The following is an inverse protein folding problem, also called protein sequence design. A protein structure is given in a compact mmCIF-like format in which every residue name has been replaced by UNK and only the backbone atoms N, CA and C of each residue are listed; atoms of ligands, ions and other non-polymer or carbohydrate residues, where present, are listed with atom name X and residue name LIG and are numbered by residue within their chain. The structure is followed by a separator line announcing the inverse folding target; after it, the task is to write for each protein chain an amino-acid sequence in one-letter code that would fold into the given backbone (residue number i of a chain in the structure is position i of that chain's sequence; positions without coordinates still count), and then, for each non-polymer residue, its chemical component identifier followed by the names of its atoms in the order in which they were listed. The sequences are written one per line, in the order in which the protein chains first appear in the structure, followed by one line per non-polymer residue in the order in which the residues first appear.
data_IF_399256222563
#
_entry.id   IF_399256222563
#
_cell.length_a   1.000
_cell.length_b   1.000
_cell.length_c   1.000
_cell.angle_alpha   90.00
_cell.angle_beta   90.00
_cell.angle_gamma   90.00
#
_symmetry.space_group_name_H-M   'P 1'
#
loop_
_entity.id
_entity.type
_entity.pdbx_description
1 polymer ?
#
# COMPACT_ATOMS: atom_id res chain seq x y z
N UNK A 1 1.78 0.69 13.87
CA UNK A 1 -0.16 0.54 14.01
C UNK A 1 -0.69 0.23 15.50
N UNK A 2 -0.14 0.41 16.53
CA UNK A 2 -0.27 0.41 17.69
C UNK A 2 -0.92 2.02 18.06
N UNK A 3 -0.44 2.75 17.42
CA UNK A 3 -0.40 4.09 17.98
C UNK A 3 -2.08 4.91 17.56
N UNK A 4 -2.67 3.94 16.26
CA UNK A 4 -4.35 4.44 15.87
C UNK A 4 -5.30 3.52 16.69
N UNK A 5 -4.46 2.08 16.64
CA UNK A 5 -5.13 1.61 17.48
C UNK A 5 -5.71 2.01 19.27
N UNK A 6 -4.46 2.68 19.60
CA UNK A 6 -4.37 3.13 21.42
C UNK A 6 -4.69 3.98 21.41
N UNK A 7 -4.43 5.19 20.30
CA UNK A 7 -5.74 6.08 19.98
C UNK A 7 -7.18 5.98 20.29
N UNK A 8 -7.67 5.15 19.73
CA UNK A 8 -9.08 4.54 19.74
C UNK A 8 -9.52 3.93 20.59
N UNK A 9 -8.42 3.38 21.93
CA UNK A 9 -8.79 3.04 22.63
C UNK A 9 -8.91 3.95 24.31
N UNK A 10 -7.53 4.62 24.20
CA UNK A 10 -7.74 5.67 24.69
C UNK A 10 -8.80 6.89 25.06
N UNK A 11 -9.36 6.88 24.18
CA UNK A 11 -10.87 8.12 23.81
C UNK A 11 -11.95 6.93 23.96
N UNK A 12 -12.09 5.86 24.18
CA UNK A 12 -13.33 5.16 24.53
C UNK A 12 -13.78 5.18 23.07
N UNK A 13 -12.93 4.83 21.71
CA UNK A 13 -13.80 4.98 20.09
C UNK A 13 -13.72 3.51 20.06
N UNK A 14 -14.85 3.21 18.94
CA UNK A 14 -14.49 2.03 18.62
C UNK A 14 -13.76 1.60 17.36
N UNK A 15 -13.17 0.59 17.62
CA UNK A 15 -12.67 -0.06 16.99
C UNK A 15 -13.18 -1.01 15.79
N UNK A 16 -13.33 -0.77 14.32
CA UNK A 16 -14.01 -1.32 13.53
C UNK A 16 -13.79 -2.47 12.95
N UNK A 17 -14.62 -3.74 13.08
CA UNK A 17 -14.25 -4.93 12.45
C UNK A 17 -14.35 -4.64 11.08
N UNK A 18 -13.40 -5.91 10.63
CA UNK A 18 -12.93 -6.02 9.38
C UNK A 18 -14.06 -6.50 8.01
N UNK A 19 -15.69 -6.61 8.71
CA UNK A 19 -16.70 -6.44 7.90
C UNK A 19 -17.47 -5.48 8.12
N UNK A 20 -16.95 -4.44 8.73
CA UNK A 20 -17.88 -3.50 8.91
C UNK A 20 -17.84 -2.35 7.15
N UNK A 21 -19.62 -2.51 6.97
CA UNK A 21 -19.34 -1.67 5.82
C UNK A 21 -18.65 -0.18 5.43
N UNK A 22 -18.08 0.63 6.67
CA UNK A 22 -17.73 1.72 6.73
C UNK A 22 -16.17 1.24 6.05
N UNK A 23 -15.75 0.61 6.08
CA UNK A 23 -14.27 -0.80 6.30
C UNK A 23 -14.10 -0.56 4.78
N UNK A 24 -14.60 -1.04 4.19
CA UNK A 24 -15.33 -1.55 2.99
C UNK A 24 -15.11 -0.04 2.09
N UNK A 25 -15.90 0.60 2.42
CA UNK A 25 -15.88 2.17 1.88
C UNK A 25 -14.62 2.57 1.99
N UNK A 26 -13.72 2.65 3.21
CA UNK A 26 -12.57 3.19 3.47
C UNK A 26 -11.18 2.20 2.23
N UNK A 27 -11.88 0.87 2.10
CA UNK A 27 -10.97 0.34 1.17
C UNK A 27 -11.26 0.58 -0.13
N UNK A 28 -12.10 1.05 -0.63
CA UNK A 28 -12.72 1.51 -1.82
C UNK A 28 -12.12 3.09 -2.55
N UNK A 29 -12.30 3.89 -1.22
CA UNK A 29 -11.39 5.09 -1.31
C UNK A 29 -10.16 5.21 -1.36
N UNK A 30 -9.17 4.30 -0.55
CA UNK A 30 -7.53 3.97 -0.36
C UNK A 30 -7.47 3.55 -1.90
N UNK A 31 -8.25 2.48 -2.49
CA UNK A 31 -7.58 1.80 -4.10
C UNK A 31 -7.89 2.84 -5.28
N UNK A 32 -8.83 4.02 -5.50
CA UNK A 32 -9.45 4.68 -6.05
C UNK A 32 -7.91 5.74 -6.17
N UNK A 33 -7.62 6.62 -4.75
CA UNK A 33 -6.77 7.25 -4.42
C UNK A 33 -5.19 6.89 -5.04
N UNK A 34 -5.34 5.43 -4.78
CA UNK A 34 -3.49 4.89 -4.87
C UNK A 34 -3.44 4.79 -6.68
N UNK A 35 -4.61 4.91 -7.42
CA UNK A 35 -4.21 4.43 -8.73
C UNK A 35 -3.51 5.63 -9.28
N UNK A 36 -2.75 4.79 -10.37
CA UNK A 36 -1.58 5.69 -11.10
C UNK A 36 -2.43 7.02 -11.97
N UNK A 37 -3.62 7.02 -12.30
CA UNK A 37 -4.25 7.84 -12.73
C UNK A 37 -4.43 9.45 -12.14
N UNK A 38 -3.96 8.84 -10.83
CA UNK A 38 -4.31 9.71 -9.55
C UNK A 38 -3.21 10.60 -9.59
N UNK A 39 -2.20 10.41 -10.17
CA UNK A 39 -0.51 10.84 -10.22
C UNK A 39 -0.47 12.09 -11.56
N UNK A 40 -0.58 13.05 -10.99
CA UNK A 40 0.31 14.05 -11.47
C UNK A 40 1.69 13.52 -12.35
N UNK A 41 1.68 14.30 -13.37
CA UNK A 41 3.47 13.95 -14.32
C UNK A 41 4.89 14.39 -13.05
N UNK A 42 3.91 15.24 -11.99
CA UNK A 42 5.00 15.62 -11.13
C UNK A 42 5.13 14.72 -9.66
N UNK A 43 4.46 13.86 -9.96
CA UNK A 43 4.18 13.16 -9.01
C UNK A 43 3.57 13.50 -7.43
N UNK A 44 2.89 14.74 -8.04
CA UNK A 44 1.64 14.85 -7.34
C UNK A 44 0.21 14.16 -6.95
N UNK A 45 -0.46 13.75 -5.93
CA UNK A 45 -2.17 13.59 -5.76
C UNK A 45 -2.93 14.77 -7.26
N UNK A 46 -3.48 14.11 -8.08
CA UNK A 46 -4.70 15.06 -8.31
C UNK A 46 -5.50 15.14 -7.55
N UNK A 47 -6.10 13.76 -7.01
CA UNK A 47 -7.14 14.03 -6.13
C UNK A 47 -6.85 14.09 -4.75
N UNK A 48 -6.60 14.28 -3.82
CA UNK A 48 -6.50 14.50 -2.71
C UNK A 48 -7.03 14.05 -1.53
N UNK A 49 -6.78 12.84 -0.36
CA UNK A 49 -7.89 12.23 0.24
C UNK A 49 -8.07 13.53 1.33
N UNK A 50 -9.47 13.29 1.27
CA UNK A 50 -10.32 14.28 2.73
C UNK A 50 -10.46 13.27 3.62
N UNK A 51 -9.60 13.42 4.62
CA UNK A 51 -10.20 12.81 6.11
C UNK A 51 -11.68 13.02 6.58
N UNK A 52 -12.03 11.62 7.13
CA UNK A 52 -14.08 11.16 7.69
C UNK A 52 -13.70 12.94 8.70
N UNK A 53 -14.46 13.19 8.80
CA UNK A 53 -15.21 14.07 9.81
C UNK A 53 -15.09 13.88 11.32
N UNK A 54 -15.70 12.59 12.08
CA UNK A 54 -15.41 12.04 12.98
C UNK A 54 -13.83 11.72 13.19
N UNK A 55 -13.42 11.92 14.64
CA UNK A 55 -12.30 11.29 15.08
C UNK A 55 -12.07 9.81 15.02
N UNK A 56 -12.99 9.06 15.43
CA UNK A 56 -13.24 7.58 15.22
C UNK A 56 -13.42 7.43 13.86
N UNK A 57 -14.05 7.69 13.14
CA UNK A 57 -14.22 7.48 11.42
C UNK A 57 -12.61 7.55 10.93
N UNK A 58 -11.95 8.71 11.47
CA UNK A 58 -10.63 9.39 10.18
C UNK A 58 -9.59 8.54 11.62
N UNK A 59 -9.47 8.01 12.65
CA UNK A 59 -8.65 6.77 13.14
C UNK A 59 -8.58 5.96 12.34
N UNK A 60 -9.58 4.76 12.09
CA UNK A 60 -10.20 3.73 11.53
C UNK A 60 -9.76 3.57 10.00
N UNK A 61 -9.98 4.95 9.34
CA UNK A 61 -9.58 5.05 8.20
C UNK A 61 -8.12 4.97 8.15
N UNK A 62 -7.28 6.02 8.96
CA UNK A 62 -5.95 5.47 8.69
C UNK A 62 -5.57 4.55 9.20
N UNK A 63 -5.73 3.47 10.30
CA UNK A 63 -6.04 2.44 10.69
C UNK A 63 -6.01 1.23 9.48
N UNK A 64 -6.85 1.82 8.77
CA UNK A 64 -7.06 0.63 7.49
C UNK A 64 -6.01 1.06 6.71
N UNK A 65 -5.72 2.03 5.86
CA UNK A 65 -4.69 2.13 5.39
C UNK A 65 -3.53 1.72 5.96
N UNK A 66 -2.77 1.56 6.96
CA UNK A 66 -1.52 1.44 7.70
C UNK A 66 -1.66 -0.52 7.20
N UNK A 67 -2.96 -1.10 7.36
CA UNK A 67 -2.61 -2.50 7.39
C UNK A 67 -2.96 -2.99 5.96
N UNK A 68 -3.53 -1.72 4.96
CA UNK A 68 -3.29 -2.50 3.83
C UNK A 68 -2.01 -1.82 3.34
N UNK A 69 -1.17 -0.98 3.31
CA UNK A 69 0.54 -0.77 2.96
C UNK A 69 1.01 -2.32 3.71
N UNK A 70 1.48 -2.51 4.95
CA UNK A 70 1.70 -3.40 5.17
C UNK A 70 1.73 -5.10 4.60
N UNK A 71 0.29 -5.28 4.15
CA UNK A 71 -0.04 -5.87 3.23
C UNK A 71 0.51 -6.07 2.22
N UNK A 72 0.46 -5.30 1.21
CA UNK A 72 1.03 -4.68 0.33
C UNK A 72 2.48 -4.62 0.01
N UNK A 73 3.39 -4.34 1.30
CA UNK A 73 4.42 -4.41 1.65
C UNK A 73 5.17 -5.67 1.73
N UNK A 74 4.33 -6.84 2.16
CA UNK A 74 4.99 -7.83 2.73
C UNK A 74 4.82 -8.87 1.06
N UNK A 75 3.64 -8.68 0.48
CA UNK A 75 3.32 -9.23 -1.09
C UNK A 75 4.47 -8.69 -1.59
N UNK A 76 5.30 -7.39 -2.23
CA UNK A 76 5.95 -6.82 -2.89
C UNK A 76 7.42 -7.85 -2.00
N UNK A 77 7.62 -8.09 -1.31
CA UNK A 77 9.04 -8.66 -0.54
C UNK A 77 8.69 -10.11 -1.22
N UNK A 78 7.89 -10.61 -1.32
CA UNK A 78 7.62 -12.20 -1.25
C UNK A 78 7.84 -11.95 -2.34
N UNK A 79 6.72 -11.38 -3.89
CA UNK A 79 7.42 -11.13 -5.18
C UNK A 79 8.68 -10.75 -5.68
N UNK A 80 9.07 -10.34 -4.76
CA UNK A 80 10.83 -9.77 -5.75
C UNK A 80 11.99 -10.97 -5.21
N UNK A 81 11.76 -12.10 -3.91
CA UNK A 81 12.18 -12.88 -3.46
C UNK A 81 11.73 -14.22 -4.82
N UNK A 82 10.89 -13.94 -5.15
CA UNK A 82 10.78 -15.37 -6.10
C UNK A 82 10.89 -14.88 -7.58
N UNK A 83 10.77 -13.54 -7.91
CA UNK A 83 11.47 -12.95 -9.01
C UNK A 83 12.99 -12.87 -9.11
N UNK A 84 13.78 -12.92 -8.23
CA UNK A 84 14.91 -13.00 -7.58
C UNK A 84 16.04 -14.50 -7.84
N UNK A 85 14.54 -15.18 -7.24
CA UNK A 85 14.97 -16.77 -6.94
C UNK A 85 15.06 -17.27 -8.76
N UNK A 86 13.62 -16.83 -9.28
CA UNK A 86 13.84 -17.34 -10.67
C UNK A 86 14.91 -16.91 -11.90
N UNK A 87 15.12 -15.65 -11.83
CA UNK A 87 16.05 -14.77 -12.63
C UNK A 87 17.24 -14.65 -12.12
N UNK A 88 17.32 -14.69 -11.12
CA UNK A 88 18.91 -13.87 -10.74
C UNK A 88 18.50 -12.36 -10.25
N UNK A 89 19.83 -11.84 -9.81
CA UNK A 89 19.94 -10.41 -9.48
C UNK A 89 19.83 -9.59 -11.04
N UNK A 90 20.06 -8.35 -10.96
CA UNK A 90 20.01 -7.48 -11.92
C UNK A 90 21.22 -7.59 -12.75
N UNK A 91 22.28 -7.71 -11.81
CA UNK A 91 23.88 -7.91 -12.21
C UNK A 91 24.20 -9.34 -13.23
N UNK A 92 23.40 -10.32 -12.84
CA UNK A 92 23.11 -11.70 -14.15
C UNK A 92 22.43 -11.70 -15.00
N UNK A 93 21.24 -10.91 -14.85
CA UNK A 93 20.29 -10.15 -16.30
C UNK A 93 21.16 -9.62 -17.38
N UNK A 94 21.49 -8.28 -16.85
CA UNK A 94 22.23 -7.55 -17.80
C UNK A 94 23.48 -8.31 -18.25
N UNK A 95 24.10 -9.72 -17.70
CA UNK A 95 25.67 -9.95 -18.07
C UNK A 95 24.85 -10.83 -19.30
N UNK A 96 23.80 -11.66 -19.08
CA UNK A 96 23.26 -12.33 -20.23
C UNK A 96 22.52 -11.55 -21.28
N UNK A 97 22.01 -10.45 -21.08
CA UNK A 97 21.72 -9.52 -21.88
C UNK A 97 22.63 -8.97 -22.78
N UNK A 98 23.66 -8.45 -22.07
CA UNK A 98 25.35 -8.20 -22.91
C UNK A 98 25.83 -9.46 -23.73
N UNK A 99 25.77 -10.79 -22.98
CA UNK A 99 26.16 -11.94 -23.38
C UNK A 99 25.57 -11.85 -25.02
N UNK A 100 24.31 -11.66 -25.15
CA UNK A 100 23.52 -11.94 -26.35
C UNK A 100 24.01 -10.76 -27.21
N UNK A 101 23.95 -9.95 -26.99
CA UNK A 101 23.79 -8.45 -27.85
C UNK A 101 25.25 -8.76 -28.60
N UNK A 102 26.28 -9.41 -27.87
CA UNK A 102 27.95 -9.92 -28.38
C UNK A 102 27.71 -10.83 -29.36
N UNK A 103 26.53 -11.37 -29.49
CA UNK A 103 26.42 -12.88 -30.88
C UNK A 103 27.35 -14.09 -29.95
N UNK A 104 27.60 -14.29 -29.02
CA UNK A 104 27.56 -15.66 -28.36
C UNK A 104 26.66 -16.83 -28.14
#
# INVERSE_FOLDING_TARGET
LMDFEDYLRQHSLEIYPKTDPKITAFRQTAFRLSHLSNLSSLGNLIEKPVLPASPQDAANFILTLCHQVTYLLDRQIKAGIEKFAKTGGLTEQLYEVRKKNRGY
#
